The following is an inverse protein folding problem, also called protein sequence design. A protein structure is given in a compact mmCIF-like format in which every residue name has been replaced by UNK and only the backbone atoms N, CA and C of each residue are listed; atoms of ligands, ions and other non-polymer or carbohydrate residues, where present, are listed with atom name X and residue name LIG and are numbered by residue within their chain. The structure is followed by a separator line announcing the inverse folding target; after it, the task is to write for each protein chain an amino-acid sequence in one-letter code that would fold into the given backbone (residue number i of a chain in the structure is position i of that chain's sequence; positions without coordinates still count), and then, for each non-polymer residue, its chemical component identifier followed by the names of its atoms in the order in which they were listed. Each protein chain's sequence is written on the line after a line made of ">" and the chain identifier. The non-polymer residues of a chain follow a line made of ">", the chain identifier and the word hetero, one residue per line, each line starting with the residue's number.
data_IF_337921381556
#
_entry.id   IF_337921381556
#
_cell.length_a   1.000
_cell.length_b   1.000
_cell.length_c   1.000
_cell.angle_alpha   90.00
_cell.angle_beta   90.00
_cell.angle_gamma   90.00
#
_symmetry.space_group_name_H-M   'P 1'
#
loop_
_entity.id
_entity.type
_entity.pdbx_description
1 polymer ?
#
# COMPACT_ATOMS: atom_id res chain seq x y z
N UNK A 1 -31.98 -13.14 -20.75
CA UNK A 1 -30.74 -14.31 -20.99
C UNK A 1 -29.48 -13.64 -21.16
N UNK A 2 -28.13 -13.66 -20.83
CA UNK A 2 -26.82 -13.69 -20.36
C UNK A 2 -26.31 -15.14 -21.52
N UNK A 3 -25.84 -14.54 -22.18
CA UNK A 3 -24.93 -15.74 -23.28
C UNK A 3 -23.84 -16.24 -22.39
N UNK A 4 -23.15 -17.63 -22.24
CA UNK A 4 -22.10 -17.86 -21.54
C UNK A 4 -20.91 -16.74 -22.08
N UNK A 5 -20.47 -16.23 -20.69
CA UNK A 5 -19.59 -15.41 -20.77
C UNK A 5 -18.18 -16.05 -21.60
N UNK A 6 -17.78 -15.72 -22.20
CA UNK A 6 -16.26 -16.50 -23.45
C UNK A 6 -15.26 -17.10 -21.92
N UNK A 7 -14.78 -18.36 -21.98
CA UNK A 7 -14.14 -18.88 -21.03
C UNK A 7 -12.75 -18.03 -21.81
N UNK A 8 -11.93 -16.74 -21.47
CA UNK A 8 -10.90 -16.22 -22.03
C UNK A 8 -10.03 -17.04 -21.49
N UNK A 9 -10.09 -17.88 -20.46
CA UNK A 9 -8.75 -18.55 -19.54
C UNK A 9 -8.29 -19.72 -20.18
N UNK A 10 -9.51 -20.41 -20.80
CA UNK A 10 -9.64 -21.97 -22.04
C UNK A 10 -9.22 -21.57 -23.21
N UNK A 11 -9.37 -20.22 -23.81
CA UNK A 11 -8.97 -19.93 -25.10
C UNK A 11 -7.36 -19.38 -25.18
N UNK A 12 -6.99 -18.60 -24.10
CA UNK A 12 -5.55 -18.47 -23.96
C UNK A 12 -4.63 -19.88 -23.50
N UNK A 13 -5.13 -20.30 -22.87
CA UNK A 13 -4.49 -21.73 -22.65
C UNK A 13 -4.39 -22.22 -23.47
N UNK A 14 -5.26 -22.79 -24.41
CA UNK A 14 -5.54 -23.41 -25.96
C UNK A 14 -4.23 -22.82 -27.07
N UNK A 15 -4.33 -21.58 -27.04
CA UNK A 15 -3.23 -20.73 -27.45
C UNK A 15 -2.33 -21.10 -27.35
N UNK A 16 -1.42 -20.82 -25.94
CA UNK A 16 -0.25 -21.03 -25.80
C UNK A 16 0.41 -22.03 -25.59
N UNK A 17 -0.34 -23.31 -25.91
CA UNK A 17 -0.16 -24.67 -25.63
C UNK A 17 -0.32 -25.13 -27.55
N UNK A 18 -0.83 -24.27 -28.18
CA UNK A 18 -1.23 -24.73 -29.89
C UNK A 18 0.32 -24.60 -30.36
N UNK A 19 0.51 -25.90 -31.39
CA UNK A 19 1.65 -26.32 -32.04
C UNK A 19 2.72 -27.22 -31.02
N UNK A 20 2.04 -27.65 -30.12
CA UNK A 20 2.67 -28.93 -28.97
C UNK A 20 2.67 -29.87 -29.61
N UNK A 21 3.92 -30.92 -29.58
CA UNK A 21 3.73 -32.30 -29.64
C UNK A 21 2.67 -32.69 -28.30
N UNK A 22 1.94 -34.00 -28.98
CA UNK A 22 1.45 -34.74 -27.60
C UNK A 22 1.94 -35.83 -26.46
N UNK A 23 3.26 -35.68 -26.86
CA UNK A 23 4.26 -36.37 -26.11
C UNK A 23 4.52 -35.40 -25.20
N UNK A 24 5.07 -33.96 -25.80
CA UNK A 24 5.61 -32.77 -25.32
C UNK A 24 4.89 -32.16 -24.30
N UNK A 25 3.60 -32.28 -24.30
CA UNK A 25 2.53 -30.89 -23.78
C UNK A 25 2.69 -30.79 -22.53
N UNK A 26 3.34 -29.27 -22.11
CA UNK A 26 3.51 -28.85 -21.19
C UNK A 26 2.47 -28.82 -19.80
N UNK A 27 1.49 -28.67 -20.41
CA UNK A 27 0.46 -28.70 -19.59
C UNK A 27 -0.02 -30.49 -18.48
N UNK A 28 0.41 -29.71 -17.40
CA UNK A 28 0.20 -31.16 -16.67
C UNK A 28 -1.00 -31.18 -15.70
N UNK A 29 -1.50 -29.72 -15.13
CA UNK A 29 -3.00 -29.54 -14.51
C UNK A 29 -3.89 -28.56 -14.83
N UNK A 30 -5.18 -28.58 -14.51
CA UNK A 30 -5.58 -27.44 -14.80
C UNK A 30 -6.41 -27.43 -13.98
N UNK A 31 -6.73 -26.29 -13.09
CA UNK A 31 -7.74 -26.37 -11.74
C UNK A 31 -8.64 -24.91 -12.36
N UNK A 32 -9.68 -25.35 -12.12
CA UNK A 32 -11.32 -24.34 -11.92
C UNK A 32 -11.27 -23.86 -11.08
N UNK A 33 -10.60 -22.77 -10.63
CA UNK A 33 -10.88 -22.13 -9.09
C UNK A 33 -12.24 -20.93 -9.22
N UNK A 34 -13.41 -21.51 -8.28
CA UNK A 34 -14.63 -21.04 -8.39
C UNK A 34 -14.78 -19.59 -7.95
N UNK A 35 -15.20 -18.78 -8.61
CA UNK A 35 -15.23 -17.20 -9.01
C UNK A 35 -15.87 -16.72 -7.29
N UNK A 36 -15.02 -16.18 -6.39
CA UNK A 36 -15.33 -15.76 -5.04
C UNK A 36 -16.32 -14.41 -5.17
N UNK A 37 -17.36 -14.40 -4.40
CA UNK A 37 -18.53 -13.60 -4.24
C UNK A 37 -17.83 -12.64 -3.33
N UNK A 38 -17.30 -10.80 -4.32
CA UNK A 38 -16.50 -9.81 -4.22
C UNK A 38 -17.95 -9.25 -2.48
N UNK A 39 -17.43 -9.17 -1.61
CA UNK A 39 -18.21 -8.32 -0.58
C UNK A 39 -18.06 -7.29 -0.25
N UNK A 40 -18.56 -6.53 -1.08
CA UNK A 40 -18.39 -4.97 -1.24
C UNK A 40 -19.13 -4.01 0.09
N UNK A 41 -18.61 -2.78 1.23
CA UNK A 41 -19.52 -2.01 1.69
C UNK A 41 -20.06 -0.49 1.24
N UNK A 42 -20.61 -0.09 2.01
CA UNK A 42 -20.70 1.07 1.52
C UNK A 42 -19.17 2.22 1.89
N UNK A 43 -19.47 3.07 1.22
CA UNK A 43 -18.16 4.19 1.73
C UNK A 43 -18.52 4.81 3.05
N UNK A 44 -17.33 4.10 4.00
CA UNK A 44 -17.53 5.62 5.37
C UNK A 44 -17.66 6.45 5.71
N UNK A 45 -18.94 6.93 6.88
CA UNK A 45 -19.15 8.17 7.08
C UNK A 45 -17.34 9.18 6.99
N UNK A 46 -16.25 8.57 7.44
CA UNK A 46 -15.49 9.49 7.87
C UNK A 46 -14.85 10.16 6.66
N UNK A 47 -14.89 9.05 5.46
CA UNK A 47 -14.09 9.56 4.16
C UNK A 47 -14.58 10.96 3.42
N UNK A 48 -13.53 11.96 2.69
CA UNK A 48 -13.77 12.95 2.36
C UNK A 48 -14.35 12.30 0.77
N UNK A 49 -15.61 13.28 0.78
CA UNK A 49 -16.49 13.07 -0.31
C UNK A 49 -15.75 13.42 -1.95
N UNK A 50 -14.94 14.21 -2.13
CA UNK A 50 -14.28 14.38 -3.35
C UNK A 50 -13.12 13.21 -3.67
N UNK A 51 -13.12 13.08 -2.07
CA UNK A 51 -11.59 11.68 -2.49
C UNK A 51 -12.48 10.38 -2.83
N UNK A 52 -13.51 10.20 -2.39
CA UNK A 52 -14.46 8.92 -2.79
C UNK A 52 -14.86 8.79 -4.35
N UNK A 53 -15.22 10.18 -4.72
CA UNK A 53 -15.18 10.46 -5.98
C UNK A 53 -14.22 10.28 -6.68
N UNK A 54 -13.37 10.61 -6.65
CA UNK A 54 -11.98 10.61 -7.18
C UNK A 54 -11.62 8.60 -7.92
N UNK A 55 -12.18 7.85 -6.51
CA UNK A 55 -12.25 6.75 -6.77
C UNK A 55 -12.88 5.95 -7.71
N UNK A 56 -14.15 6.61 -7.22
CA UNK A 56 -15.25 5.98 -8.66
C UNK A 56 -15.06 6.39 -9.68
N UNK A 57 -14.41 7.48 -9.95
CA UNK A 57 -14.06 8.05 -11.65
C UNK A 57 -13.00 6.81 -12.02
N UNK A 58 -12.18 6.19 -11.33
CA UNK A 58 -11.14 5.34 -10.99
C UNK A 58 -11.77 3.84 -11.16
N UNK A 59 -13.41 3.34 -11.02
CA UNK A 59 -14.01 2.21 -11.35
C UNK A 59 -14.27 1.67 -10.31
N UNK A 60 -13.98 2.10 -9.00
CA UNK A 60 -13.91 1.81 -7.35
C UNK A 60 -15.33 2.56 -7.04
N UNK A 61 -16.94 1.83 -7.21
CA UNK A 61 -17.56 2.19 -7.27
C UNK A 61 -18.06 1.95 -5.21
N UNK A 62 -17.57 0.81 -4.75
CA UNK A 62 -17.42 0.88 -3.37
C UNK A 62 -16.39 -0.22 -3.26
N UNK A 63 -15.67 -0.19 -1.72
CA UNK A 63 -14.45 -0.76 -1.08
C UNK A 63 -15.38 -2.06 -0.92
N UNK A 64 -14.13 -3.30 -0.39
CA UNK A 64 -14.28 -4.30 -0.20
C UNK A 64 -14.13 -4.26 0.75
N UNK A 65 -14.72 -5.26 1.74
CA UNK A 65 -15.03 -5.23 3.19
C UNK A 65 -13.62 -5.09 3.62
N UNK A 66 -12.71 -5.98 3.16
CA UNK A 66 -11.43 -6.20 4.11
C UNK A 66 -10.58 -4.71 3.75
N UNK A 67 -10.97 -3.73 2.54
CA UNK A 67 -10.42 -2.91 2.61
C UNK A 67 -10.80 -1.54 3.44
N UNK A 68 -12.05 -1.83 3.90
CA UNK A 68 -12.70 -0.81 4.70
C UNK A 68 -12.34 -1.09 6.03
N UNK A 69 -12.40 -2.28 6.32
CA UNK A 69 -12.13 -2.95 7.59
C UNK A 69 -10.53 -2.38 7.98
N UNK A 70 -9.53 -2.46 7.25
CA UNK A 70 -8.81 -1.83 7.27
C UNK A 70 -8.30 -0.85 7.46
N UNK A 71 -8.97 0.17 6.50
CA UNK A 71 -9.08 1.51 6.67
C UNK A 71 -9.99 2.17 7.66
N UNK A 72 -10.69 1.60 8.64
CA UNK A 72 -10.89 1.60 9.53
C UNK A 72 -10.37 1.67 10.81
N UNK A 73 -9.84 0.59 11.04
CA UNK A 73 -8.89 0.43 12.08
C UNK A 73 -7.82 1.58 12.06
N UNK A 74 -6.90 1.66 10.49
CA UNK A 74 -5.86 2.32 10.23
C UNK A 74 -6.39 3.75 10.91
N UNK A 75 -7.60 4.37 10.97
CA UNK A 75 -7.96 5.43 10.91
C UNK A 75 -8.41 5.85 12.75
N UNK A 76 -8.83 4.51 13.25
CA UNK A 76 -8.87 4.79 14.75
C UNK A 76 -7.00 4.47 15.19
N UNK A 77 -6.43 4.80 14.99
CA UNK A 77 -4.56 5.00 15.39
C UNK A 77 -4.55 3.18 15.32
N UNK A 78 -5.17 2.47 14.78
CA UNK A 78 -4.82 1.03 15.17
C UNK A 78 -3.74 0.24 14.02
N UNK A 79 -3.05 -0.15 14.46
CA UNK A 79 -2.19 -0.73 13.89
C UNK A 79 -2.56 -1.99 12.89
N UNK A 80 -2.49 -2.29 11.78
CA UNK A 80 -2.71 -3.07 10.90
C UNK A 80 -2.06 -4.11 10.27
N UNK A 81 -2.72 -5.15 10.26
CA UNK A 81 -1.71 -6.19 8.96
C UNK A 81 -3.04 -7.03 7.90
N UNK A 82 -3.09 -6.28 6.57
CA UNK A 82 -3.30 -6.31 5.73
C UNK A 82 -2.67 -7.59 4.89
N UNK A 83 -3.59 -9.31 4.99
CA UNK A 83 -2.62 -10.63 4.08
C UNK A 83 -4.06 -10.87 3.27
N UNK A 84 -3.76 -10.86 2.18
CA UNK A 84 -5.00 -10.82 0.86
C UNK A 84 -4.78 -10.96 -0.50
N UNK A 85 -4.68 -11.82 -1.44
CA UNK A 85 -4.10 -12.37 -2.34
C UNK A 85 -3.84 -11.14 -3.49
N UNK A 86 -3.08 -11.41 -4.21
CA UNK A 86 -2.87 -10.28 -5.59
C UNK A 86 -4.10 -9.71 -5.93
N UNK A 87 -3.63 -8.00 -6.59
CA UNK A 87 -4.88 -7.86 -7.30
C UNK A 87 -6.04 -7.44 -6.59
N UNK A 88 -5.88 -7.95 -5.18
CA UNK A 88 -6.88 -7.35 -4.23
C UNK A 88 -7.46 -5.94 -3.53
N UNK A 89 -6.65 -4.75 -4.45
CA UNK A 89 -6.41 -3.57 -4.16
C UNK A 89 -6.67 -3.06 -2.98
N UNK A 90 -5.30 -3.87 -1.97
CA UNK A 90 -4.72 -3.08 -1.30
C UNK A 90 -4.35 -1.86 -0.78
N UNK A 91 -4.25 -1.31 -2.39
CA UNK A 91 -3.92 0.11 -2.14
C UNK A 91 -4.72 0.89 -1.33
N UNK A 92 -6.25 0.96 -1.81
CA UNK A 92 -7.13 1.46 -0.96
C UNK A 92 -7.67 1.60 0.78
N UNK A 93 -7.24 0.57 0.91
CA UNK A 93 -6.85 0.33 2.44
C UNK A 93 -6.30 1.31 3.38
N UNK A 94 -4.95 1.97 2.41
CA UNK A 94 -4.14 2.35 2.77
C UNK A 94 -4.00 3.96 2.27
N UNK A 95 -4.79 4.22 1.27
CA UNK A 95 -4.51 5.65 0.42
C UNK A 95 -6.15 6.42 0.88
N UNK A 96 -7.43 5.54 1.29
CA UNK A 96 -8.30 6.13 1.81
C UNK A 96 -7.75 6.85 3.11
N UNK A 97 -7.50 6.03 4.46
CA UNK A 97 -7.51 6.73 5.67
C UNK A 97 -6.17 7.73 5.53
N UNK A 98 -4.90 7.72 4.85
CA UNK A 98 -3.99 8.60 4.38
C UNK A 98 -4.51 10.01 3.61
N UNK A 99 -5.22 9.93 2.85
CA UNK A 99 -5.44 10.77 2.13
C UNK A 99 -6.52 11.93 2.20
N UNK A 100 -7.83 11.64 3.34
CA UNK A 100 -8.71 11.69 4.32
C UNK A 100 -8.07 12.68 5.33
N UNK A 101 -6.90 11.87 6.00
CA UNK A 101 -5.81 12.65 7.03
C UNK A 101 -5.08 14.06 6.93
N UNK A 102 -4.87 13.08 5.61
CA UNK A 102 -3.84 14.84 4.57
C UNK A 102 -4.07 15.60 4.35
N UNK A 103 -5.83 15.64 3.98
CA UNK A 103 -6.57 16.64 3.68
C UNK A 103 -7.06 17.46 4.76
N UNK A 104 -7.42 16.67 5.78
CA UNK A 104 -7.76 16.93 7.23
C UNK A 104 -6.82 17.94 7.99
N UNK A 105 -5.71 17.83 8.39
CA UNK A 105 -4.19 18.37 9.02
C UNK A 105 -3.15 18.33 7.70
N UNK A 106 -2.88 19.42 7.55
CA UNK A 106 -2.40 20.18 6.64
C UNK A 106 -0.87 19.76 6.79
N UNK A 107 -0.21 19.52 8.48
CA UNK A 107 0.83 18.98 9.05
C UNK A 107 1.03 17.51 8.85
N UNK A 108 0.22 16.62 8.87
CA UNK A 108 0.34 15.42 8.67
C UNK A 108 1.19 14.96 7.49
N UNK A 109 1.81 13.96 7.95
CA UNK A 109 2.78 13.92 6.71
C UNK A 109 2.19 12.04 6.95
N UNK A 110 2.53 11.22 5.83
CA UNK A 110 3.16 9.79 5.59
C UNK A 110 4.32 9.44 4.64
N UNK A 111 4.36 7.88 5.63
CA UNK A 111 5.86 7.41 4.68
C UNK A 111 5.20 5.67 3.93
N UNK A 112 5.33 5.82 2.56
CA UNK A 112 4.80 4.44 2.24
C UNK A 112 6.65 3.82 2.17
N UNK A 113 6.92 2.28 2.00
CA UNK A 113 8.03 1.36 2.17
C UNK A 113 7.72 0.31 1.33
N UNK A 114 8.41 -0.07 -0.04
CA UNK A 114 8.11 -1.04 -0.75
C UNK A 114 9.09 -1.92 -0.77
N UNK A 115 9.79 -2.75 -1.26
CA UNK A 115 10.95 -3.79 -1.15
C UNK A 115 11.66 -3.44 -2.61
N UNK A 116 11.10 -3.43 -3.18
CA UNK A 116 11.33 -2.24 -4.77
C UNK A 116 11.23 -1.29 -5.48
N UNK A 117 12.29 -0.54 -6.04
CA UNK A 117 11.72 0.69 -6.47
C UNK A 117 10.41 0.73 -7.29
N UNK A 118 10.40 -0.12 -8.31
CA UNK A 118 9.11 -0.14 -9.40
C UNK A 118 7.97 -0.25 -8.84
N UNK A 119 7.72 -1.05 -7.36
CA UNK A 119 6.52 -1.29 -6.96
C UNK A 119 6.47 0.11 -5.85
N UNK A 120 7.19 1.21 -5.64
CA UNK A 120 7.26 2.33 -5.04
C UNK A 120 6.80 2.90 -5.98
N UNK A 121 7.18 3.14 -7.13
CA UNK A 121 6.89 4.21 -8.46
C UNK A 121 5.72 3.89 -8.27
N UNK A 122 4.89 2.31 -8.69
CA UNK A 122 3.68 2.12 -9.24
C UNK A 122 2.78 2.90 -8.23
N UNK A 123 2.92 2.75 -6.97
CA UNK A 123 1.65 3.28 -5.98
C UNK A 123 2.42 5.10 -5.97
N UNK A 124 3.31 5.41 -5.83
CA UNK A 124 3.53 7.22 -5.77
C UNK A 124 2.84 7.28 -6.95
N UNK A 125 2.54 6.52 -8.34
CA UNK A 125 2.12 7.74 -9.27
C UNK A 125 0.54 7.66 -8.80
N UNK A 126 0.40 6.04 -8.82
CA UNK A 126 -0.93 6.23 -7.84
C UNK A 126 -2.03 7.33 -6.96
N UNK A 127 -0.66 7.55 -6.11
CA UNK A 127 -0.98 8.81 -5.11
C UNK A 127 -0.81 10.14 -5.76
N UNK A 128 -0.19 10.39 -6.59
CA UNK A 128 -0.15 11.59 -7.02
C UNK A 128 -1.27 11.66 -8.04
N UNK A 129 -1.45 10.81 -9.07
CA UNK A 129 -2.70 11.00 -9.48
C UNK A 129 -4.26 11.37 -8.92
N UNK A 130 -3.74 10.88 -7.82
CA UNK A 130 -5.19 11.02 -6.96
C UNK A 130 -5.03 12.67 -6.31
N UNK A 131 -4.33 13.08 -5.64
CA UNK A 131 -3.44 13.90 -5.44
C UNK A 131 -3.46 15.36 -6.34
N UNK A 132 -3.47 15.18 -7.51
CA UNK A 132 -3.63 15.99 -8.64
C UNK A 132 -5.15 16.29 -9.16
N UNK A 133 -6.22 15.40 -8.23
CA UNK A 133 -7.67 15.90 -8.94
C UNK A 133 -8.52 16.38 -7.80
N UNK A 134 -8.16 15.54 -6.41
CA UNK A 134 -8.49 16.06 -5.55
C UNK A 134 -8.25 17.23 -4.61
N UNK A 135 -9.27 18.31 -4.60
CA UNK A 135 -9.17 19.59 -4.25
C UNK A 135 -9.00 19.36 -2.74
N UNK A 136 -7.57 20.03 -2.36
CA UNK A 136 -6.98 20.56 -1.14
C UNK A 136 -5.84 19.32 -0.34
N UNK A 137 -5.81 18.31 -1.57
CA UNK A 137 -4.60 17.58 -1.66
C UNK A 137 -3.25 18.06 -3.10
N UNK A 138 -3.47 19.18 -3.58
CA UNK A 138 -2.71 19.42 -4.25
C UNK A 138 -0.74 19.46 -3.33
N UNK A 139 -0.96 20.15 -2.16
CA UNK A 139 0.24 20.52 -1.82
C UNK A 139 0.86 19.09 -0.63
N UNK A 140 0.19 18.13 -1.02
CA UNK A 140 0.82 16.78 -0.38
C UNK A 140 1.95 16.39 -0.89
N UNK A 141 2.42 16.00 -2.53
CA UNK A 141 3.37 16.11 -3.41
C UNK A 141 3.88 15.12 -3.22
N UNK A 142 2.96 13.74 -3.46
CA UNK A 142 4.06 12.42 -3.18
C UNK A 142 5.33 12.78 -3.66
N UNK A 143 6.90 12.15 -3.18
CA UNK A 143 7.49 12.16 -3.74
C UNK A 143 8.72 11.15 -3.40
N UNK A 144 9.47 10.49 -4.30
CA UNK A 144 10.06 9.48 -4.07
C UNK A 144 11.58 10.23 -3.48
N UNK A 145 11.80 9.43 -2.19
CA UNK A 145 12.93 9.02 -1.56
C UNK A 145 14.05 7.78 -1.55
N UNK A 146 14.83 7.98 -2.59
CA UNK A 146 15.89 6.67 -2.67
C UNK A 146 17.04 7.05 -3.28
N UNK A 147 17.79 5.91 -3.31
CA UNK A 147 19.61 6.54 -4.04
C UNK A 147 19.72 7.06 -4.96
N UNK A 148 18.79 6.90 -5.77
CA UNK A 148 18.89 7.41 -7.51
C UNK A 148 18.23 8.98 -7.66
N UNK A 149 17.63 9.38 -6.27
CA UNK A 149 16.85 10.45 -6.46
C UNK A 149 17.83 11.63 -6.83
N UNK A 150 18.05 12.82 -7.28
CA UNK A 150 18.91 13.65 -7.26
C UNK A 150 18.88 14.75 -6.33
N UNK A 151 20.02 15.63 -5.95
CA UNK A 151 19.79 15.73 -4.90
C UNK A 151 18.41 17.28 -4.35
N UNK A 152 18.13 17.37 -5.53
CA UNK A 152 16.75 18.45 -5.59
C UNK A 152 15.59 17.95 -5.02
N UNK A 153 15.71 16.82 -5.47
CA UNK A 153 14.28 16.03 -4.94
C UNK A 153 14.57 15.36 -4.00
N UNK A 154 15.56 15.12 -3.00
CA UNK A 154 15.65 14.80 -2.01
C UNK A 154 15.61 15.65 -0.96
N UNK A 155 15.95 17.15 -1.03
CA UNK A 155 15.68 17.89 -0.37
C UNK A 155 14.21 18.46 -0.63
N UNK A 156 13.51 18.69 -1.45
CA UNK A 156 12.35 18.80 -1.20
C UNK A 156 10.95 17.34 -0.97
N UNK A 157 12.00 16.29 -0.61
CA UNK A 157 10.92 15.27 -0.40
C UNK A 157 10.96 15.59 1.26
N UNK A 158 12.29 16.25 1.85
CA UNK A 158 12.29 16.12 3.54
C UNK A 158 11.78 18.02 3.53
N UNK A 159 11.70 18.77 3.14
CA UNK A 159 11.27 19.97 3.42
C UNK A 159 10.03 20.21 2.99
N UNK A 160 8.92 19.95 1.95
CA UNK A 160 8.02 19.72 1.37
C UNK A 160 7.19 18.83 0.89
N UNK A 161 7.58 17.77 0.91
CA UNK A 161 6.47 16.70 0.94
C UNK A 161 5.92 16.21 1.85
N UNK A 162 4.53 15.60 1.18
CA UNK A 162 3.71 15.28 2.75
C UNK A 162 3.66 13.87 2.55
N UNK A 163 4.25 13.05 1.35
CA UNK A 163 3.78 11.89 1.18
C UNK A 163 5.12 11.10 1.06
N UNK A 164 5.86 10.39 1.53
CA UNK A 164 6.94 9.91 0.63
C UNK A 164 7.34 8.71 0.40
N UNK A 165 7.64 8.35 -0.50
CA UNK A 165 7.96 6.32 -1.10
C UNK A 165 9.25 6.17 -1.13
N UNK A 166 9.55 5.32 -0.34
CA UNK A 166 11.18 4.94 0.02
C UNK A 166 11.27 3.72 -0.27
N UNK A 167 12.08 2.95 0.38
CA UNK A 167 12.62 1.57 0.87
C UNK A 167 13.57 1.97 2.70
N UNK A 168 13.35 0.36 2.97
CA UNK A 168 13.97 0.18 4.62
C UNK A 168 15.49 0.96 4.21
N UNK A 169 16.52 0.08 3.40
CA UNK A 169 17.47 1.19 3.50
C UNK A 169 18.10 2.28 3.18
N UNK A 170 17.28 2.82 2.57
CA UNK A 170 16.97 4.32 2.43
C UNK A 170 16.99 4.92 3.90
N UNK A 171 15.62 4.73 4.56
CA UNK A 171 15.20 4.87 6.13
C UNK A 171 16.20 4.63 6.73
N UNK A 172 17.03 3.61 6.33
CA UNK A 172 18.12 3.36 7.83
C UNK A 172 19.35 4.47 7.56
N UNK A 173 20.19 4.22 6.10
CA UNK A 173 21.52 5.40 6.02
C UNK A 173 21.18 6.50 6.19
N UNK A 174 19.73 7.31 5.47
CA UNK A 174 19.85 8.43 5.37
C UNK A 174 18.89 9.33 6.19
N UNK A 175 17.49 8.74 6.50
CA UNK A 175 16.43 9.43 7.32
C UNK A 175 16.70 9.26 8.83
N UNK A 176 17.10 7.75 9.26
CA UNK A 176 17.43 7.69 10.84
C UNK A 176 18.68 8.49 11.11
N UNK A 177 19.71 8.09 10.26
CA UNK A 177 20.79 8.65 10.53
C UNK A 177 21.07 10.09 10.57
N UNK A 178 20.31 10.86 10.02
CA UNK A 178 20.38 12.60 10.28
C UNK A 178 18.90 12.76 10.66
N UNK A 179 18.36 12.19 11.23
CA UNK A 179 17.08 12.79 12.20
C UNK A 179 16.71 13.50 13.20
N UNK A 180 17.65 14.23 13.37
CA UNK A 180 17.33 16.06 13.26
C UNK A 180 17.59 16.35 12.07
N UNK A 181 17.69 16.41 10.71
CA UNK A 181 16.92 17.25 9.64
C UNK A 181 15.71 16.71 9.49
N UNK A 182 15.28 15.41 9.93
CA UNK A 182 13.99 15.45 9.56
C UNK A 182 12.74 15.55 10.81
N UNK A 183 13.58 15.89 11.51
CA UNK A 183 12.21 16.27 12.95
C UNK A 183 10.85 16.43 12.89
N UNK A 184 10.96 17.53 11.85
CA UNK A 184 9.55 17.94 11.51
C UNK A 184 8.69 16.95 10.70
N UNK A 185 9.35 16.39 9.86
CA UNK A 185 8.95 15.45 8.96
C UNK A 185 8.44 14.25 10.11
N UNK A 186 9.17 13.52 10.86
CA UNK A 186 8.77 12.69 12.12
C UNK A 186 7.95 13.14 12.85
N UNK A 187 7.59 14.14 13.36
CA UNK A 187 7.38 14.28 14.47
C UNK A 187 5.56 14.47 14.15
N UNK A 188 5.43 14.73 12.82
CA UNK A 188 3.88 14.89 11.85
C UNK A 188 3.42 13.81 11.23
N UNK A 189 4.45 12.64 11.10
CA UNK A 189 4.08 11.48 10.96
C UNK A 189 2.66 10.40 11.08
N UNK A 190 2.01 10.43 10.75
CA UNK A 190 0.62 10.09 10.74
C UNK A 190 0.63 8.82 10.17
N UNK A 191 1.15 8.32 9.49
CA UNK A 191 1.00 6.29 8.72
C UNK A 191 2.59 6.61 8.09
N UNK A 192 2.76 4.80 8.71
CA UNK A 192 3.49 4.09 7.88
C UNK A 192 3.48 2.76 7.13
N UNK A 193 3.38 2.53 5.73
CA UNK A 193 3.15 1.82 5.12
C UNK A 193 3.87 0.91 5.01
N UNK A 194 3.61 -0.45 4.99
CA UNK A 194 5.51 -0.91 4.56
C UNK A 194 4.42 -2.20 3.73
N UNK A 195 4.83 -1.68 2.68
CA UNK A 195 3.75 -2.98 1.80
C UNK A 195 4.64 -4.35 0.99
N UNK A 196 4.26 -5.20 0.77
CA UNK A 196 4.96 -6.45 0.16
C UNK A 196 5.53 -6.92 1.26
N UNK A 197 5.45 -6.89 2.89
CA UNK A 197 5.76 -7.12 4.00
C UNK A 197 6.20 -8.62 3.94
N UNK A 198 5.50 -9.26 3.08
CA UNK A 198 6.32 -11.29 2.85
C UNK A 198 7.40 -11.12 2.66
N UNK A 199 8.29 -10.36 2.04
CA UNK A 199 9.42 -9.97 1.62
C UNK A 199 10.53 -9.74 2.07
N UNK A 200 10.18 -9.48 3.50
CA UNK A 200 11.00 -9.24 4.84
C UNK A 200 11.42 -10.23 5.31
N UNK A 201 11.82 -11.28 5.27
CA UNK A 201 12.11 -12.45 5.78
C UNK A 201 13.72 -12.62 6.23
N UNK A 202 13.88 -14.01 7.53
CA UNK A 202 15.28 -14.03 7.64
C UNK A 202 15.89 -12.78 8.65
N UNK A 203 17.33 -12.91 8.10
CA UNK A 203 18.01 -12.02 8.71
C UNK A 203 17.66 -10.49 7.97
N UNK A 204 17.49 -10.34 6.72
CA UNK A 204 17.20 -9.29 5.83
C UNK A 204 16.04 -8.73 6.63
N UNK A 205 14.65 -9.44 6.79
CA UNK A 205 13.56 -9.33 7.38
C UNK A 205 13.51 -8.66 9.30
N UNK A 206 14.63 -9.41 9.77
CA UNK A 206 14.98 -8.96 11.03
C UNK A 206 16.09 -7.61 11.28
N UNK A 207 16.85 -7.33 10.21
CA UNK A 207 17.52 -5.89 9.78
C UNK A 207 16.36 -4.79 9.87
N UNK A 208 15.25 -5.30 9.08
CA UNK A 208 14.15 -3.91 8.63
C UNK A 208 13.08 -3.90 9.52
N UNK A 209 13.08 -5.23 10.39
CA UNK A 209 12.29 -4.94 11.93
C UNK A 209 12.52 -3.97 12.81
N UNK A 210 14.14 -4.06 12.63
CA UNK A 210 14.99 -3.27 13.85
C UNK A 210 14.93 -1.95 13.11
N UNK A 211 15.32 -1.46 11.70
CA UNK A 211 15.03 -0.47 11.30
C UNK A 211 13.32 0.38 11.84
N UNK A 212 12.44 -0.45 11.49
CA UNK A 212 10.87 0.08 11.92
C UNK A 212 10.87 0.57 13.42
N UNK A 213 11.44 -0.48 14.37
CA UNK A 213 11.43 -0.32 15.66
C UNK A 213 12.21 1.03 15.99
N UNK A 214 13.60 1.81 15.74
CA UNK A 214 13.94 2.65 15.44
C UNK A 214 13.29 3.84 14.97
N UNK A 215 12.76 3.84 13.73
CA UNK A 215 11.77 4.60 13.22
C UNK A 215 10.54 5.49 13.85
N UNK A 216 9.88 4.41 14.67
CA UNK A 216 9.01 4.57 15.72
C UNK A 216 9.13 5.17 17.47
N UNK A 217 9.97 4.47 17.30
CA UNK A 217 11.02 5.52 18.48
C UNK A 217 11.31 6.95 18.37
N UNK A 218 11.64 6.86 17.22
CA UNK A 218 11.88 8.33 16.92
C UNK A 218 10.66 9.33 16.73
N UNK A 219 9.54 8.98 15.86
CA UNK A 219 8.69 9.88 15.98
C UNK A 219 8.41 9.81 17.29
N UNK A 220 8.21 9.15 17.87
CA UNK A 220 7.39 8.99 19.63
C UNK A 220 7.83 10.56 20.12
N UNK A 221 9.67 10.15 20.10
CA UNK A 221 10.35 10.86 20.84
C UNK A 221 10.24 12.48 20.07
N UNK A 222 9.72 12.55 19.19
CA UNK A 222 9.76 14.32 18.33
C UNK A 222 8.02 14.39 18.46
N UNK A 223 7.59 13.64 18.85
CA UNK A 223 5.88 13.47 18.84
C UNK A 223 5.68 14.52 20.38
N UNK A 224 5.14 15.64 20.16
CA UNK A 224 4.62 16.19 21.36
C UNK A 224 3.81 15.48 22.97
N UNK A 225 3.37 14.51 21.94
CA UNK A 225 1.94 13.85 23.18
C UNK A 225 3.02 12.65 22.89
N UNK A 226 3.95 11.85 22.35
CA UNK A 226 4.31 10.74 22.62
C UNK A 226 3.96 9.70 21.49
N UNK A 227 2.93 9.99 21.03
CA UNK A 227 2.07 9.04 20.20
C UNK A 227 3.30 8.48 18.80
N UNK A 228 2.69 7.66 18.43
CA UNK A 228 3.19 6.39 17.04
C UNK A 228 2.62 6.71 15.66
N UNK A 229 3.34 6.42 14.95
CA UNK A 229 2.44 6.26 13.57
C UNK A 229 1.88 5.46 13.52
N UNK A 230 0.75 5.23 13.36
CA UNK A 230 -0.01 4.20 12.86
C UNK A 230 0.31 3.28 11.68
N UNK A 231 0.83 1.94 12.24
CA UNK A 231 1.65 1.43 10.79
C UNK A 231 0.71 0.11 10.32
N UNK A 232 0.62 0.20 9.12
CA UNK A 232 -0.21 -0.52 8.11
C UNK A 232 0.62 -1.80 7.23
N UNK A 233 0.71 -2.54 7.46
CA UNK A 233 2.01 -4.19 6.68
C UNK A 233 0.48 -4.47 5.75
N UNK A 234 1.06 -4.50 4.46
CA UNK A 234 0.74 -5.04 3.65
C UNK A 234 1.27 -5.70 2.95
N UNK A 235 0.52 -7.60 2.53
CA UNK A 235 1.23 -8.12 2.17
C UNK A 235 0.41 -9.43 1.28
N UNK A 236 1.12 -9.54 -0.04
CA UNK A 236 0.43 -11.15 -0.48
C UNK A 236 0.29 -12.02 -0.04
N UNK A 237 -0.74 -12.34 0.77
CA UNK A 237 -1.10 -13.49 1.47
C UNK A 237 -1.22 -14.86 0.16
N UNK A 238 -0.26 -16.02 0.64
CA UNK A 238 -0.47 -17.24 -0.18
C UNK A 238 -2.02 -17.32 0.13
N UNK A 239 -2.67 -18.27 -0.56
CA UNK A 239 -3.88 -18.65 -0.79
C UNK A 239 -3.52 -19.67 0.23
N UNK A 240 -4.00 -19.58 1.92
CA UNK A 240 -4.61 -20.33 2.91
C UNK A 240 -5.21 -21.53 2.25
N UNK A 241 -5.32 -22.28 1.49
CA UNK A 241 -6.48 -23.29 1.60
C UNK A 241 -6.80 -23.61 2.91
N UNK A 242 -7.50 -23.47 2.87
CA UNK A 242 -8.70 -23.83 4.04
C UNK A 242 -8.84 -24.92 4.67
N UNK A 243 -7.64 -25.67 5.44
CA UNK A 243 -7.89 -26.64 5.71
C UNK A 243 -8.82 -26.49 7.69
N UNK A 244 -9.64 -27.29 7.15
CA UNK A 244 -10.64 -27.40 8.15
C UNK A 244 -9.93 -27.19 9.27
N UNK A 245 -9.64 -26.18 10.63
CA UNK A 245 -9.27 -26.62 11.85
C UNK A 245 -10.03 -25.75 12.46
N UNK A 246 -10.68 -26.80 12.90
CA UNK A 246 -11.40 -25.93 14.91
C UNK A 246 -10.31 -25.76 15.44
N UNK A 247 -10.48 -24.41 16.01
CA UNK A 247 -9.79 -23.81 17.67
C UNK A 247 -10.51 -22.64 17.69
#
# INVERSE_FOLDING_TARGET
>A
MVGPVPDFGRELLASAVEGTAADEHPLRHVADLPPRRARTLAWPHWADPELVQAFRDRGVDAPWSHQLAAADFARDGRHVVLSTGTASGKSLAYQLPILTTLKDDPRARALYLSPTKALGHDQLRSAAALTSVVPGLADVAPTPYDGDCPSEVRRFARERSRWIFSNPDMIHLSMLRNHARWAVFLRNLRYLVVDECHYYRGIFGSNVAMVLRRLLRLCSRYSPTGEMPTAIFASAGRNCRSRDHRC
#
